data_IF_027501529551
#
_entry.id   IF_027501529551
#
_cell.length_a   1.000
_cell.length_b   1.000
_cell.length_c   1.000
_cell.angle_alpha   90.00
_cell.angle_beta   90.00
_cell.angle_gamma   90.00
#
_symmetry.space_group_name_H-M   'P 1'
#
loop_
_entity.id
_entity.type
_entity.pdbx_description
1 polymer ?
#
# COMPACT_ATOMS: atom_id res chain seq x y z
N UNK A 1 17.61 -34.76 19.41
CA UNK A 1 17.94 -33.67 19.67
C UNK A 1 18.05 -32.32 20.06
N UNK A 2 17.45 -32.00 21.49
CA UNK A 2 17.49 -30.00 22.02
C UNK A 2 18.02 -29.87 21.77
N UNK A 3 17.88 -28.58 20.97
CA UNK A 3 18.19 -27.40 21.18
C UNK A 3 19.33 -26.96 22.00
N UNK A 4 20.00 -26.62 22.10
CA UNK A 4 21.39 -26.81 23.72
C UNK A 4 21.06 -25.03 23.91
N UNK A 5 20.20 -24.33 23.92
CA UNK A 5 19.87 -22.40 23.74
C UNK A 5 18.22 -22.50 23.68
N UNK A 6 17.51 -22.92 24.49
CA UNK A 6 15.86 -22.62 24.12
C UNK A 6 15.81 -20.53 23.77
N UNK A 7 16.55 -20.00 25.11
CA UNK A 7 16.63 -18.41 25.09
C UNK A 7 17.00 -17.81 23.94
N UNK A 8 18.00 -18.54 23.10
CA UNK A 8 18.24 -17.77 22.07
C UNK A 8 17.20 -17.70 20.52
N UNK A 9 16.48 -18.93 20.34
CA UNK A 9 15.35 -19.30 19.63
C UNK A 9 13.98 -18.09 19.69
N UNK A 10 14.07 -18.00 21.69
CA UNK A 10 13.08 -16.76 21.94
C UNK A 10 13.27 -15.55 21.40
N UNK A 11 14.18 -15.02 21.65
CA UNK A 11 14.79 -13.65 21.66
C UNK A 11 14.81 -13.58 19.77
N UNK A 12 15.09 -14.27 19.19
CA UNK A 12 14.91 -13.90 17.95
C UNK A 12 13.35 -13.73 16.95
N UNK A 13 12.92 -14.97 17.52
CA UNK A 13 11.31 -14.84 17.21
C UNK A 13 10.66 -13.90 17.83
N UNK A 14 11.05 -13.26 18.95
CA UNK A 14 9.77 -12.52 19.31
C UNK A 14 10.91 -10.45 18.65
N UNK A 15 11.57 -10.60 18.51
CA UNK A 15 12.33 -9.94 17.80
C UNK A 15 11.41 -9.46 16.26
N UNK A 16 11.37 -10.67 15.39
CA UNK A 16 10.37 -10.87 14.09
C UNK A 16 9.04 -10.75 14.36
N UNK A 17 8.33 -10.65 15.29
CA UNK A 17 7.35 -10.95 15.93
C UNK A 17 6.82 -9.00 16.36
N UNK A 18 7.85 -8.48 17.03
CA UNK A 18 7.94 -7.12 17.22
C UNK A 18 8.14 -6.41 16.15
N UNK A 19 8.88 -6.76 14.79
CA UNK A 19 9.29 -6.15 13.65
C UNK A 19 7.57 -6.19 13.06
N UNK A 20 7.26 -7.63 12.92
CA UNK A 20 6.23 -7.69 12.03
C UNK A 20 5.06 -6.98 12.96
N UNK A 21 4.53 -6.82 14.13
CA UNK A 21 3.88 -5.81 14.22
C UNK A 21 3.67 -4.25 14.29
N UNK A 22 4.86 -3.99 14.18
CA UNK A 22 4.91 -2.50 13.99
C UNK A 22 5.15 -2.45 12.45
N UNK A 23 5.24 -3.21 11.56
CA UNK A 23 5.14 -3.16 10.10
C UNK A 23 3.72 -2.96 9.73
N UNK A 24 2.64 -3.84 10.82
CA UNK A 24 1.18 -3.91 10.76
C UNK A 24 0.78 -2.65 11.27
N UNK A 25 1.04 -2.31 12.36
CA UNK A 25 1.15 -0.62 12.51
C UNK A 25 0.81 0.21 12.04
N UNK A 26 1.96 0.34 11.13
CA UNK A 26 2.79 1.15 10.26
C UNK A 26 1.53 1.30 8.73
N UNK A 27 1.36 -0.06 8.68
CA UNK A 27 0.13 0.09 7.23
C UNK A 27 -1.35 0.13 8.06
N UNK A 28 -1.59 -0.15 8.99
CA UNK A 28 -2.60 0.48 9.75
C UNK A 28 -2.92 2.36 9.54
N UNK A 29 -1.94 2.74 10.19
CA UNK A 29 -1.66 4.36 10.46
C UNK A 29 -2.01 4.87 9.06
N UNK A 30 -1.00 4.02 7.63
CA UNK A 30 -0.58 4.96 6.54
C UNK A 30 -2.10 4.87 5.78
N UNK A 31 -2.92 3.88 5.65
CA UNK A 31 -3.84 3.66 4.75
C UNK A 31 -5.07 3.63 5.24
N UNK A 32 -4.92 3.29 6.72
CA UNK A 32 -6.40 3.33 7.46
C UNK A 32 -6.72 1.97 7.84
N UNK A 33 -7.72 1.42 8.20
CA UNK A 33 -8.43 0.36 8.19
C UNK A 33 -9.52 0.46 7.14
N UNK A 34 -9.00 -0.06 5.92
CA UNK A 34 -9.76 -0.53 4.81
C UNK A 34 -10.85 -1.19 4.92
N UNK A 35 -11.78 -0.02 4.42
CA UNK A 35 -13.11 -0.57 4.35
C UNK A 35 -13.20 -1.29 2.96
N UNK A 36 -13.37 -2.38 3.47
CA UNK A 36 -13.01 -3.76 2.43
C UNK A 36 -14.23 -3.04 1.14
N UNK A 37 -13.82 -2.32 0.12
CA UNK A 37 -14.44 -2.49 -0.70
C UNK A 37 -13.49 -3.44 -2.26
N UNK A 38 -13.86 -4.59 -2.26
CA UNK A 38 -13.62 -5.55 -2.88
C UNK A 38 -12.91 -5.07 -4.10
N UNK A 39 -11.55 -5.15 -4.88
CA UNK A 39 -11.19 -5.07 -6.08
C UNK A 39 -10.19 -4.03 -6.39
N UNK A 40 -9.44 -2.97 -5.67
CA UNK A 40 -8.38 -2.76 -6.04
C UNK A 40 -7.24 -3.49 -5.87
N UNK A 41 -6.50 -3.98 -7.32
CA UNK A 41 -5.62 -4.58 -8.11
C UNK A 41 -4.31 -3.65 -7.21
N UNK A 42 -3.62 -4.75 -7.14
CA UNK A 42 -2.26 -3.99 -6.49
C UNK A 42 -1.30 -3.31 -7.85
N UNK A 43 -1.49 -1.96 -7.58
CA UNK A 43 -1.40 -1.28 -9.00
C UNK A 43 -2.18 -0.06 -9.53
N UNK A 44 -3.08 0.05 -8.44
CA UNK A 44 -3.27 1.57 -8.57
C UNK A 44 -2.30 2.61 -8.74
N UNK A 45 -1.79 2.78 -9.53
CA UNK A 45 -1.30 4.18 -10.06
C UNK A 45 -2.23 5.23 -9.57
N UNK A 46 -1.50 6.10 -8.31
CA UNK A 46 -2.29 7.01 -7.54
C UNK A 46 -3.27 7.60 -8.76
N UNK A 47 -4.97 7.27 -8.24
CA UNK A 47 -5.53 8.36 -9.53
C UNK A 47 -5.65 9.56 -9.24
N UNK A 48 -4.89 9.93 -10.50
CA UNK A 48 -4.50 11.60 -11.41
C UNK A 48 -5.50 12.15 -10.89
N UNK A 49 -5.53 13.28 -10.15
CA UNK A 49 -6.39 14.07 -9.95
C UNK A 49 -5.94 15.12 -10.62
N UNK A 50 -7.09 15.96 -10.60
CA UNK A 50 -7.45 16.97 -11.24
C UNK A 50 -7.22 18.33 -10.68
N UNK A 51 -6.85 19.51 -10.67
CA UNK A 51 -7.15 20.97 -9.58
C UNK A 51 -8.26 21.08 -9.67
N UNK A 52 -9.85 20.06 -10.09
CA UNK A 52 -10.89 20.64 -9.48
C UNK A 52 -11.24 19.61 -8.09
N UNK A 53 -9.95 19.16 -8.05
CA UNK A 53 -10.02 17.19 -6.68
C UNK A 53 -10.97 16.26 -7.89
N UNK A 54 -11.41 16.26 -8.96
CA UNK A 54 -12.07 15.40 -10.30
C UNK A 54 -10.88 14.26 -10.23
N UNK A 55 -11.35 12.86 -10.01
CA UNK A 55 -10.14 11.99 -11.27
C UNK A 55 -10.24 11.75 -12.26
N UNK A 56 -9.25 12.23 -13.08
CA UNK A 56 -8.66 12.53 -14.52
C UNK A 56 -9.42 11.18 -15.62
N UNK A 57 -10.26 11.32 -16.32
CA UNK A 57 -10.60 10.67 -17.12
C UNK A 57 -10.25 10.32 -18.36
N UNK A 58 -10.78 9.12 -18.71
CA UNK A 58 -9.86 8.46 -20.52
C UNK A 58 -10.46 9.73 -21.73
N UNK A 59 -11.42 10.62 -21.13
CA UNK A 59 -12.10 11.51 -22.12
C UNK A 59 -11.40 12.95 -22.39
N UNK A 60 -10.92 13.06 -21.23
CA UNK A 60 -9.72 14.29 -20.41
C UNK A 60 -8.71 13.92 -21.35
N UNK A 61 -7.83 13.21 -21.18
CA UNK A 61 -6.31 13.08 -21.66
C UNK A 61 -6.87 13.24 -23.30
N UNK A 62 -7.92 12.40 -23.71
CA UNK A 62 -8.27 12.20 -25.48
C UNK A 62 -7.96 13.41 -26.07
N UNK A 63 -8.78 14.70 -25.39
CA UNK A 63 -9.15 16.22 -25.50
C UNK A 63 -7.58 16.54 -25.54
N UNK A 64 -6.39 16.55 -24.43
CA UNK A 64 -5.15 16.79 -24.28
C UNK A 64 -4.33 16.10 -25.88
N UNK A 65 -4.82 14.85 -26.05
CA UNK A 65 -3.95 14.41 -27.07
C UNK A 65 -4.15 15.42 -28.53
N UNK A 66 -5.68 15.17 -28.56
CA UNK A 66 -6.15 16.41 -29.87
C UNK A 66 -5.29 17.83 -30.21
N UNK A 67 -4.96 18.09 -28.79
CA UNK A 67 -4.71 19.83 -28.70
C UNK A 67 -2.81 19.91 -29.02
N UNK A 68 -2.57 18.86 -28.50
CA UNK A 68 -0.99 18.04 -28.67
C UNK A 68 -0.66 17.71 -30.05
N UNK A 69 -1.85 17.09 -31.10
CA UNK A 69 -1.30 16.76 -32.13
C UNK A 69 -1.85 17.40 -33.28
N UNK A 70 -2.16 18.71 -33.31
CA UNK A 70 -2.21 20.34 -33.77
C UNK A 70 -1.35 21.42 -33.77
#
# INVERSE_FOLDING_TARGET
>A
MLPRNPSKIFRSRWSALFWAAGVLVTAVTTIGFGSAKTDAKPGAESALTDDSGAEVSNADLAVLRNYLAN
#
